data_IF_671589475870
#
_entry.id   IF_671589475870
#
_cell.length_a   1.000
_cell.length_b   1.000
_cell.length_c   1.000
_cell.angle_alpha   90.00
_cell.angle_beta   90.00
_cell.angle_gamma   90.00
#
_symmetry.space_group_name_H-M   'P 1'
#
loop_
_entity.id
_entity.type
_entity.pdbx_description
1 polymer ?
#
# COMPACT_ATOMS: atom_id res chain seq x y z
N UNK A 1 9.11 -22.75 13.23
CA UNK A 1 9.58 -21.67 12.84
C UNK A 1 9.34 -21.42 12.72
N UNK A 2 9.72 -21.14 12.76
CA UNK A 2 10.08 -20.39 12.45
C UNK A 2 10.13 -19.79 12.56
N UNK A 3 10.51 -19.61 12.29
CA UNK A 3 10.78 -18.94 12.28
C UNK A 3 10.69 -17.86 11.95
N UNK A 4 10.92 -17.85 11.68
CA UNK A 4 10.71 -17.07 11.68
C UNK A 4 10.34 -16.64 11.89
N UNK A 5 10.26 -16.53 11.44
CA UNK A 5 9.80 -15.86 12.24
C UNK A 5 10.06 -15.61 11.72
N UNK A 6 11.01 -15.44 11.86
CA UNK A 6 11.51 -14.39 12.13
C UNK A 6 11.17 -13.98 12.09
N UNK A 7 11.62 -13.78 11.61
CA UNK A 7 11.84 -13.06 11.33
C UNK A 7 11.00 -12.91 12.03
N UNK A 8 11.69 -13.60 12.38
CA UNK A 8 10.77 -13.89 12.52
C UNK A 8 10.28 -12.17 12.68
N UNK A 9 10.41 -11.59 12.53
CA UNK A 9 9.67 -10.10 12.19
C UNK A 9 8.90 -10.26 11.73
N UNK A 10 8.37 -9.34 11.14
CA UNK A 10 7.19 -9.23 9.99
C UNK A 10 8.22 -8.44 8.49
N UNK A 11 7.95 -8.66 7.83
CA UNK A 11 8.41 -8.68 6.33
C UNK A 11 8.75 -6.90 6.34
N UNK A 12 9.54 -6.50 5.93
CA UNK A 12 9.57 -5.21 5.65
C UNK A 12 8.47 -3.86 4.98
N UNK A 13 7.93 -4.65 4.22
CA UNK A 13 6.94 -4.51 3.24
C UNK A 13 5.95 -4.30 4.42
N UNK A 14 5.38 -4.88 5.19
CA UNK A 14 4.50 -5.35 5.58
C UNK A 14 4.46 -4.20 7.13
N UNK A 15 5.73 -3.66 7.54
CA UNK A 15 6.04 -2.68 8.34
C UNK A 15 5.80 -1.28 7.68
N UNK A 16 6.19 -0.82 6.58
CA UNK A 16 6.03 -0.11 5.63
C UNK A 16 4.48 0.39 5.69
N UNK A 17 3.66 -0.62 5.09
CA UNK A 17 2.67 -0.77 5.38
C UNK A 17 1.56 0.30 6.48
N UNK A 18 2.50 0.28 7.78
CA UNK A 18 1.94 1.15 8.87
C UNK A 18 1.96 2.27 8.72
N UNK A 19 2.63 2.88 7.73
CA UNK A 19 2.59 4.66 7.42
C UNK A 19 1.85 5.10 6.80
N UNK A 20 0.90 3.47 6.28
CA UNK A 20 -0.17 3.91 5.26
C UNK A 20 -1.42 3.83 5.98
N UNK A 21 -2.02 5.24 6.32
CA UNK A 21 -3.18 4.83 7.52
C UNK A 21 -4.72 4.66 6.93
N UNK A 22 -5.21 3.62 7.05
CA UNK A 22 -6.39 2.99 6.15
C UNK A 22 -7.52 3.86 6.65
N UNK A 23 -7.73 4.54 7.76
CA UNK A 23 -8.84 4.81 7.77
C UNK A 23 -8.56 6.62 6.79
N UNK A 24 -7.69 7.34 6.76
CA UNK A 24 -7.51 8.11 6.07
C UNK A 24 -7.77 7.92 4.19
N UNK A 25 -7.12 6.62 3.74
CA UNK A 25 -7.60 6.50 2.86
C UNK A 25 -9.08 5.75 2.47
N UNK A 26 -9.59 5.15 3.09
CA UNK A 26 -10.85 4.86 2.97
C UNK A 26 -11.92 6.19 2.69
N UNK A 27 -11.30 7.32 3.53
CA UNK A 27 -11.89 8.52 3.51
C UNK A 27 -12.22 9.40 2.54
N UNK A 28 -10.68 9.46 1.64
CA UNK A 28 -10.53 9.82 0.36
C UNK A 28 -11.27 9.14 -0.47
N UNK A 29 -10.70 7.87 -0.47
CA UNK A 29 -12.16 6.97 -1.74
C UNK A 29 -13.43 7.54 -1.66
N UNK A 30 -14.02 7.36 -0.57
CA UNK A 30 -15.27 8.05 -0.22
C UNK A 30 -15.28 8.94 -1.01
N UNK A 31 -14.78 9.98 -0.59
CA UNK A 31 -14.76 11.24 -1.08
C UNK A 31 -14.76 11.53 -2.56
N UNK A 32 -13.48 10.53 -3.35
CA UNK A 32 -13.40 10.73 -5.07
C UNK A 32 -14.30 9.84 -5.34
N UNK A 33 -15.44 8.88 -4.38
CA UNK A 33 -15.88 7.94 -5.32
C UNK A 33 -15.81 6.83 -5.72
N UNK A 34 -14.36 6.56 -5.36
CA UNK A 34 -13.29 5.40 -5.89
C UNK A 34 -13.92 4.15 -5.87
N UNK A 35 -14.65 4.08 -4.89
CA UNK A 35 -14.86 2.31 -4.82
C UNK A 35 -16.42 1.98 -5.30
N UNK A 36 -17.12 2.98 -5.84
CA UNK A 36 -18.50 3.48 -5.83
C UNK A 36 -19.13 1.46 -6.71
N UNK A 37 -17.83 0.98 -7.49
CA UNK A 37 -18.55 0.09 -8.31
C UNK A 37 -17.17 -1.47 -8.03
N UNK A 38 -17.13 -1.31 -7.37
CA UNK A 38 -15.99 -2.30 -6.75
C UNK A 38 -16.38 -2.34 -5.34
N UNK A 39 -16.37 -3.99 -4.94
CA UNK A 39 -17.23 -4.60 -3.49
C UNK A 39 -16.37 -5.07 -2.93
N UNK A 40 -15.02 -5.80 -3.41
CA UNK A 40 -13.83 -6.41 -2.97
C UNK A 40 -12.65 -5.97 -3.30
N UNK A 41 -12.42 -5.17 -4.19
CA UNK A 41 -10.65 -4.96 -4.74
C UNK A 41 -11.09 -3.39 -4.40
N UNK A 42 -11.42 -2.85 -3.10
CA UNK A 42 -11.07 -0.99 -2.69
C UNK A 42 -9.56 -0.65 -3.20
N UNK A 43 -10.27 0.75 -3.21
CA UNK A 43 -9.02 1.35 -3.75
C UNK A 43 -7.63 1.48 -2.37
N UNK A 44 -8.15 0.96 -1.58
CA UNK A 44 -7.18 0.64 -0.48
C UNK A 44 -6.44 -0.41 -1.27
N UNK A 45 -7.06 -1.86 -0.97
CA UNK A 45 -6.54 -2.92 -1.69
C UNK A 45 -5.61 -2.58 -2.93
N UNK A 46 -6.11 -1.85 -3.89
CA UNK A 46 -5.32 -1.51 -5.08
C UNK A 46 -4.00 -1.20 -4.80
N UNK A 47 -4.21 0.14 -3.86
CA UNK A 47 -3.03 0.64 -3.69
C UNK A 47 -2.11 0.25 -2.98
N UNK A 48 -2.21 -1.03 -1.86
CA UNK A 48 -1.22 -1.79 -1.22
C UNK A 48 -0.88 -2.61 -2.44
N UNK A 49 -1.52 -3.30 -3.74
CA UNK A 49 -0.79 -3.99 -4.66
C UNK A 49 -0.14 -3.01 -5.62
N UNK A 50 -0.34 -2.19 -5.76
CA UNK A 50 0.59 -1.21 -6.61
C UNK A 50 2.17 -1.17 -5.68
N UNK A 51 1.76 -0.51 -4.55
CA UNK A 51 3.26 -0.32 -3.47
C UNK A 51 3.68 -1.94 -3.47
N UNK A 52 3.23 -2.47 -3.92
CA UNK A 52 3.82 -4.21 -3.73
C UNK A 52 4.47 -4.42 -5.01
N UNK A 53 3.70 -3.84 -6.10
CA UNK A 53 4.34 -4.00 -7.62
C UNK A 53 5.99 -2.87 -7.33
N UNK A 54 6.04 -1.72 -6.66
CA UNK A 54 6.88 -1.19 -7.03
C UNK A 54 8.16 -1.67 -5.82
N UNK A 55 7.54 -2.23 -5.01
CA UNK A 55 8.33 -2.66 -3.97
C UNK A 55 9.24 -3.83 -4.24
N UNK A 56 8.32 -4.71 -5.25
CA UNK A 56 9.04 -6.18 -5.56
C UNK A 56 9.49 -6.19 -6.90
N UNK A 57 9.65 -4.66 -6.97
CA UNK A 57 10.37 -4.82 -9.02
C UNK A 57 9.21 -5.53 -9.71
N UNK A 58 7.99 -6.04 -9.81
CA UNK A 58 7.23 -6.63 -10.61
C UNK A 58 7.33 -5.60 -12.14
N UNK A 59 7.34 -6.75 -13.29
CA UNK A 59 7.08 -6.30 -14.37
C UNK A 59 5.66 -6.58 -15.21
N UNK A 60 5.33 -7.24 -14.28
CA UNK A 60 3.82 -8.11 -14.83
C UNK A 60 2.62 -7.88 -13.56
N UNK A 61 1.63 -7.80 -14.37
CA UNK A 61 0.45 -8.01 -13.19
C UNK A 61 0.33 -9.76 -12.55
N UNK A 62 1.11 -10.24 -13.41
CA UNK A 62 1.44 -11.71 -13.51
C UNK A 62 2.33 -12.18 -11.62
N UNK A 63 3.31 -11.23 -12.14
CA UNK A 63 4.40 -11.60 -10.98
C UNK A 63 3.35 -11.18 -9.85
N UNK A 64 2.70 -9.88 -10.10
CA UNK A 64 1.94 -9.27 -8.82
C UNK A 64 1.24 -10.30 -8.10
N UNK A 65 0.25 -10.87 -8.85
CA UNK A 65 -0.73 -11.78 -8.15
C UNK A 65 0.21 -12.64 -7.99
N UNK A 66 1.03 -13.10 -8.36
CA UNK A 66 1.84 -14.70 -8.02
C UNK A 66 2.43 -14.47 -6.56
N UNK A 67 2.86 -13.43 -6.58
CA UNK A 67 3.91 -12.94 -5.73
C UNK A 67 2.97 -12.64 -4.17
N UNK A 68 2.17 -12.16 -4.50
CA UNK A 68 0.90 -11.74 -3.18
C UNK A 68 0.55 -13.06 -2.48
N UNK A 69 0.17 -14.10 -3.86
CA UNK A 69 -0.59 -15.38 -3.37
C UNK A 69 0.62 -16.31 -2.54
N UNK A 70 1.92 -15.66 -2.60
CA UNK A 70 2.90 -16.65 -1.73
C UNK A 70 3.10 -16.10 -0.45
N UNK A 71 2.24 -14.67 -0.16
CA UNK A 71 1.87 -14.19 0.86
C UNK A 71 0.72 -14.69 1.57
N UNK A 72 0.17 -15.43 0.92
CA UNK A 72 -1.21 -15.80 1.52
C UNK A 72 -1.60 -15.97 2.93
N UNK A 73 -0.82 -16.23 3.56
CA UNK A 73 -0.58 -16.59 5.07
C UNK A 73 -0.83 -14.99 6.08
N UNK A 74 -0.18 -14.26 5.35
CA UNK A 74 0.08 -12.57 6.19
C UNK A 74 -1.06 -11.96 5.27
N UNK A 75 -1.78 -12.37 4.48
CA UNK A 75 -3.37 -11.17 3.93
C UNK A 75 -3.57 -10.03 5.42
N UNK A 76 -3.33 -10.71 6.00
CA UNK A 76 -4.52 -9.88 7.94
C UNK A 76 -3.20 -8.62 7.55
N UNK A 77 -1.87 -9.18 7.63
CA UNK A 77 -0.54 -8.23 7.87
C UNK A 77 -0.68 -7.24 6.51
N UNK A 78 -0.90 -7.51 5.54
CA UNK A 78 -0.83 -7.02 4.35
C UNK A 78 -2.89 -6.32 4.27
N UNK A 79 -3.52 -6.30 5.90
CA UNK A 79 -4.95 -5.53 5.67
C UNK A 79 -6.00 -5.98 4.34
N UNK A 80 -5.44 -7.16 4.08
CA UNK A 80 -6.37 -7.81 2.73
C UNK A 80 -7.65 -8.56 3.35
N UNK A 81 -8.28 -8.66 2.44
CA UNK A 81 -9.36 -9.63 3.07
C UNK A 81 -9.11 -10.76 1.77
N UNK A 82 -8.76 -10.50 0.63
CA UNK A 82 -8.76 -10.96 -0.40
C UNK A 82 -7.77 -11.05 -1.40
N UNK A 83 -7.26 -11.47 -2.55
CA UNK A 83 -6.51 -11.17 -2.94
C UNK A 83 -7.19 -11.18 -4.82
N UNK A 84 -6.84 -10.22 -5.28
CA UNK A 84 -7.80 -10.00 -6.70
C UNK A 84 -6.87 -10.74 -7.51
N UNK A 85 -8.25 -11.06 -8.33
CA UNK A 85 -7.84 -12.11 -10.02
C UNK A 85 -7.04 -11.13 -10.32
N UNK A 86 -6.21 -11.38 -11.04
CA UNK A 86 -5.20 -10.61 -12.59
C UNK A 86 -6.39 -9.83 -13.28
N UNK A 87 -7.32 -10.72 -13.43
CA UNK A 87 -8.50 -9.71 -14.64
C UNK A 87 -8.87 -8.67 -13.20
N UNK A 88 -9.19 -8.73 -12.93
CA UNK A 88 -9.62 -7.76 -11.72
C UNK A 88 -8.82 -6.79 -11.24
N UNK A 89 -7.27 -6.60 -11.26
CA UNK A 89 -6.77 -6.07 -10.94
C UNK A 89 -6.26 -5.61 -12.18
N UNK A 90 -6.40 -6.00 -13.39
CA UNK A 90 -5.88 -5.18 -14.85
C UNK A 90 -7.45 -4.19 -15.19
N UNK A 91 -8.63 -4.58 -14.47
CA UNK A 91 -9.72 -3.76 -15.25
C UNK A 91 -9.61 -2.73 -13.88
N UNK A 92 -9.59 -2.25 -12.47
CA UNK A 92 -9.44 -1.89 -12.06
C UNK A 92 -8.03 -0.91 -12.32
N UNK A 93 -6.80 -1.12 -12.83
CA UNK A 93 -5.82 0.03 -13.39
C UNK A 93 -6.24 0.87 -14.68
N UNK A 94 -7.33 0.06 -15.28
CA UNK A 94 -8.06 0.60 -16.54
C UNK A 94 -9.05 1.73 -16.18
N UNK A 95 -10.10 1.65 -15.40
CA UNK A 95 -11.22 2.43 -14.81
C UNK A 95 -11.05 3.05 -13.68
N UNK A 96 -10.46 2.87 -12.76
CA UNK A 96 -10.29 3.71 -11.50
C UNK A 96 -9.52 4.94 -11.70
N UNK A 97 -9.74 6.10 -11.61
CA UNK A 97 -9.62 6.95 -11.91
C UNK A 97 -8.21 7.59 -11.06
N UNK A 98 -7.02 8.12 -11.41
CA UNK A 98 -5.62 8.14 -11.04
C UNK A 98 -5.72 9.45 -9.84
N UNK A 99 -7.05 10.21 -9.82
CA UNK A 99 -6.98 11.24 -9.50
C UNK A 99 -7.07 10.64 -7.55
N UNK A 100 -7.88 9.52 -7.34
CA UNK A 100 -7.23 9.01 -6.16
C UNK A 100 -6.15 9.03 -5.68
N UNK A 101 -5.57 8.10 -6.19
CA UNK A 101 -3.97 8.34 -5.68
C UNK A 101 -3.16 9.12 -5.61
N UNK A 102 -3.54 10.05 -6.89
CA UNK A 102 -2.49 11.48 -6.44
C UNK A 102 -3.21 12.40 -5.53
N UNK A 103 -4.20 12.09 -4.77
CA UNK A 103 -5.11 12.68 -3.59
C UNK A 103 -4.33 12.05 -2.36
N UNK A 104 -4.26 11.10 -2.39
CA UNK A 104 -3.77 10.20 -1.18
C UNK A 104 -1.88 10.37 -1.60
N UNK A 105 -1.36 10.69 -2.25
CA UNK A 105 -0.06 10.76 -2.12
C UNK A 105 -0.09 11.92 -1.67
N UNK A 106 -0.81 13.12 -1.53
CA UNK A 106 -0.41 14.47 -1.50
C UNK A 106 -0.80 14.46 0.17
N UNK A 107 -1.87 13.75 0.64
CA UNK A 107 -1.83 13.67 1.84
C UNK A 107 -1.03 13.39 2.84
N UNK A 108 -0.42 12.07 2.63
CA UNK A 108 1.05 11.00 3.15
C UNK A 108 1.73 12.42 2.41
N UNK A 109 2.06 13.16 1.68
CA UNK A 109 3.30 13.69 1.39
C UNK A 109 3.18 15.25 2.81
N UNK A 110 2.37 15.33 2.80
CA UNK A 110 2.14 16.66 3.55
C UNK A 110 2.27 16.09 5.42
N UNK A 111 1.33 14.86 5.40
CA UNK A 111 1.57 13.98 6.76
C UNK A 111 3.17 13.71 7.44
N UNK A 112 3.65 13.81 6.38
CA UNK A 112 5.17 13.11 6.64
C UNK A 112 6.39 13.63 6.29
N UNK A 113 6.12 14.88 5.28
CA UNK A 113 6.90 16.19 4.91
C UNK A 113 7.91 16.18 5.81
N UNK A 114 7.45 16.92 7.28
CA UNK A 114 8.82 17.25 8.12
C UNK A 114 9.47 16.31 8.79
N UNK A 115 9.61 15.10 8.52
CA UNK A 115 10.55 13.76 8.60
C UNK A 115 11.28 13.16 7.28
N UNK A 116 10.82 14.13 6.32
CA UNK A 116 11.73 13.56 4.80
C UNK A 116 12.80 14.21 5.10
N UNK A 117 13.71 13.52 4.53
CA UNK A 117 15.27 14.75 5.02
C UNK A 117 15.29 15.48 3.40
N UNK A 118 15.65 16.58 3.91
CA UNK A 118 15.73 18.17 2.60
C UNK A 118 17.01 17.49 2.53
N UNK A 119 17.07 17.44 0.67
CA UNK A 119 18.23 17.41 -0.23
C UNK A 119 19.42 18.49 -0.22
N UNK A 120 19.48 19.57 0.53
CA UNK A 120 19.42 20.20 0.76
C UNK A 120 20.23 20.30 2.26
N UNK A 121 19.99 19.16 2.90
CA UNK A 121 20.60 19.68 4.19
C UNK A 121 21.52 18.77 4.86
N UNK A 122 22.58 18.80 5.30
CA UNK A 122 23.44 17.89 6.04
C UNK A 122 22.80 17.11 6.88
N UNK A 123 21.85 17.86 8.26
CA UNK A 123 21.50 17.29 9.02
C UNK A 123 20.11 16.26 8.93
N UNK A 124 20.99 15.21 7.98
CA UNK A 124 19.36 14.39 7.50
C UNK A 124 18.77 13.39 8.78
N UNK A 125 18.57 13.08 9.53
CA UNK A 125 17.76 12.41 10.46
C UNK A 125 16.34 12.75 11.20
N UNK A 126 15.70 12.96 10.18
CA UNK A 126 14.59 12.84 10.76
C UNK A 126 13.75 11.50 10.90
N UNK A 127 13.44 11.08 11.93
CA UNK A 127 12.37 9.87 12.55
C UNK A 127 11.58 10.05 12.23
N UNK A 128 10.64 8.93 11.56
CA UNK A 128 9.57 8.85 11.45
C UNK A 128 8.95 8.16 12.89
N UNK A 129 7.38 9.06 13.20
CA UNK A 129 6.74 8.41 14.07
C UNK A 129 6.42 7.04 13.86
N UNK A 130 6.66 6.74 15.22
CA UNK A 130 6.24 5.01 15.23
C UNK A 130 4.39 4.93 15.38
N UNK A 131 4.23 4.11 13.88
CA UNK A 131 2.91 3.94 14.07
C UNK A 131 2.03 4.59 13.54
N UNK A 132 2.44 5.48 12.36
CA UNK A 132 1.46 6.01 11.70
C UNK A 132 0.16 6.10 11.30
N UNK A 133 -0.78 6.89 12.15
CA UNK A 133 -2.22 6.75 12.05
C UNK A 133 -3.06 7.18 12.21
#
# INVERSE_FOLDING_TARGET
>A
MNKSKFFSGQPIFTQLLQYLPKSEVLRLARQKGSDRYYKKFTTHSHLIAMLYTCYEHCTSLREVVTGMQACEGKLQSLHLQTLPARSTFSEANKHRSYEVFETIYYHLFERYRQFLPDSRSKKGSAVLPAGAD
#
